data_IF_273869527252
#
_entry.id   IF_273869527252
#
_cell.length_a   1.000
_cell.length_b   1.000
_cell.length_c   1.000
_cell.angle_alpha   90.00
_cell.angle_beta   90.00
_cell.angle_gamma   90.00
#
_symmetry.space_group_name_H-M   'P 1'
#
loop_
_entity.id
_entity.type
_entity.pdbx_description
1 polymer ?
#
# COMPACT_ATOMS: atom_id res chain seq x y z
N UNK A 1 15.76 -1.29 -0.70
CA UNK A 1 16.87 -0.75 -2.02
C UNK A 1 16.74 -1.44 -3.20
N UNK A 2 16.50 -1.52 -4.82
CA UNK A 2 16.90 -2.07 -5.11
C UNK A 2 18.35 -1.47 -5.72
N UNK A 3 19.09 -2.36 -5.20
CA UNK A 3 20.82 -1.25 -5.77
C UNK A 3 21.06 -2.47 -6.85
N UNK A 4 21.66 -1.98 -8.04
CA UNK A 4 22.35 -3.54 -9.27
C UNK A 4 23.21 -4.07 -8.44
N UNK A 5 23.24 -4.24 -6.79
CA UNK A 5 24.21 -5.08 -6.13
C UNK A 5 23.13 -6.37 -5.54
N UNK A 6 21.87 -6.17 -5.62
CA UNK A 6 21.33 -7.65 -5.42
C UNK A 6 21.36 -8.44 -6.54
N UNK A 7 22.01 -9.78 -5.68
CA UNK A 7 22.31 -11.09 -6.69
C UNK A 7 20.91 -11.85 -7.17
N UNK A 8 20.64 -12.15 -8.00
CA UNK A 8 19.45 -13.26 -8.10
C UNK A 8 19.61 -14.26 -7.28
N UNK A 9 20.69 -14.83 -7.22
CA UNK A 9 20.89 -16.02 -6.33
C UNK A 9 20.98 -15.78 -5.17
N UNK A 10 21.85 -14.88 -4.65
CA UNK A 10 21.45 -14.68 -3.03
C UNK A 10 19.85 -14.51 -2.85
N UNK A 11 19.01 -13.70 -3.96
CA UNK A 11 17.55 -13.66 -3.52
C UNK A 11 16.79 -14.78 -3.20
N UNK A 12 17.27 -15.63 -4.11
CA UNK A 12 16.68 -17.30 -4.25
C UNK A 12 17.26 -18.09 -2.99
N UNK A 13 18.12 -17.86 -2.49
CA UNK A 13 18.52 -18.66 -1.29
C UNK A 13 18.12 -17.82 0.11
N UNK A 14 17.66 -16.70 0.26
CA UNK A 14 16.76 -16.07 0.90
C UNK A 14 15.53 -16.45 1.02
N UNK A 15 14.76 -16.51 -0.49
CA UNK A 15 13.64 -17.04 -0.43
C UNK A 15 13.70 -18.42 0.16
N UNK A 16 14.33 -19.02 -0.19
CA UNK A 16 14.79 -20.59 0.44
C UNK A 16 14.40 -20.70 2.14
N UNK A 17 15.70 -20.20 2.77
CA UNK A 17 16.11 -19.86 4.09
C UNK A 17 15.03 -19.30 4.59
N UNK A 18 14.11 -18.01 4.46
CA UNK A 18 13.11 -17.82 4.72
C UNK A 18 11.66 -18.53 4.91
N UNK A 19 11.93 -19.43 4.14
CA UNK A 19 10.74 -20.70 3.45
C UNK A 19 9.28 -19.38 3.37
N UNK A 20 9.63 -18.35 2.52
CA UNK A 20 8.73 -17.51 2.00
C UNK A 20 8.04 -17.95 1.04
N UNK A 21 6.55 -17.76 1.38
CA UNK A 21 5.54 -18.38 0.37
C UNK A 21 5.29 -17.48 -0.82
N UNK A 22 5.44 -15.79 -0.35
CA UNK A 22 5.47 -15.01 -1.18
C UNK A 22 6.13 -13.69 -0.82
N UNK A 23 6.87 -13.16 -1.81
CA UNK A 23 7.78 -12.02 -2.33
C UNK A 23 7.45 -10.82 -3.01
N UNK A 24 7.47 -9.48 -1.78
CA UNK A 24 7.11 -8.38 -2.84
C UNK A 24 8.36 -8.02 -2.66
N UNK A 25 8.63 -7.18 -3.98
CA UNK A 25 9.61 -6.68 -4.52
C UNK A 25 8.95 -4.84 -4.50
N UNK A 26 10.23 -3.34 -4.01
CA UNK A 26 9.59 -2.32 -4.04
C UNK A 26 11.09 -1.91 -4.54
N UNK A 27 10.30 -1.12 -6.12
CA UNK A 27 11.27 -0.78 -6.78
C UNK A 27 11.08 1.26 -6.73
N UNK A 28 12.74 1.80 -7.05
CA UNK A 28 12.25 2.95 -7.01
C UNK A 28 12.48 3.44 -8.55
N UNK A 29 12.95 2.64 -9.56
CA UNK A 29 12.80 2.94 -11.00
C UNK A 29 12.54 2.07 -12.08
N UNK A 30 11.85 2.39 -13.11
CA UNK A 30 11.46 1.22 -14.51
C UNK A 30 12.73 0.55 -14.68
N UNK A 31 13.59 0.33 -14.59
CA UNK A 31 14.36 -0.81 -15.24
C UNK A 31 14.13 -2.05 -15.27
N UNK A 32 14.24 -2.74 -15.28
CA UNK A 32 13.87 -4.05 -15.74
C UNK A 32 15.09 -5.13 -14.72
N UNK A 33 14.94 -5.47 -13.55
CA UNK A 33 16.15 -6.38 -12.89
C UNK A 33 15.68 -7.92 -13.34
N UNK A 34 17.05 -8.27 -13.19
CA UNK A 34 16.51 -9.68 -13.37
C UNK A 34 15.65 -10.30 -11.94
N UNK A 35 16.79 -9.67 -10.92
CA UNK A 35 15.74 -10.09 -9.54
C UNK A 35 14.55 -9.80 -9.08
N UNK A 36 13.80 -8.72 -10.40
CA UNK A 36 12.31 -8.78 -9.72
C UNK A 36 12.01 -9.91 -10.46
N UNK A 37 11.87 -10.74 -11.21
CA UNK A 37 11.34 -11.68 -11.79
C UNK A 37 10.92 -12.86 -10.74
N UNK A 38 11.65 -13.14 -9.67
CA UNK A 38 11.46 -13.75 -8.65
C UNK A 38 10.18 -13.12 -7.61
N UNK A 39 10.15 -12.17 -7.85
CA UNK A 39 9.02 -11.61 -6.79
C UNK A 39 7.43 -11.66 -7.13
N UNK A 40 6.60 -12.50 -6.44
CA UNK A 40 5.48 -12.47 -6.96
C UNK A 40 4.52 -11.13 -7.05
N UNK A 41 5.12 -10.23 -6.51
CA UNK A 41 4.44 -8.69 -6.72
C UNK A 41 5.57 -7.68 -7.00
N UNK A 42 5.17 -6.48 -7.67
CA UNK A 42 6.83 -5.28 -7.79
C UNK A 42 5.48 -4.23 -7.54
N UNK A 43 6.39 -3.71 -6.20
CA UNK A 43 5.56 -2.12 -6.15
C UNK A 43 6.59 -1.06 -6.32
N UNK A 44 6.29 -0.11 -7.38
CA UNK A 44 7.09 1.13 -7.98
C UNK A 44 6.55 2.03 -7.20
N UNK A 45 7.65 2.86 -6.86
CA UNK A 45 6.83 4.12 -5.95
C UNK A 45 8.81 4.56 -6.01
N UNK A 46 8.47 6.33 -5.24
CA UNK A 46 9.52 7.12 -5.34
C UNK A 46 10.23 6.43 -4.44
N UNK A 47 11.65 7.09 -4.41
CA UNK A 47 12.82 6.80 -3.03
C UNK A 47 12.07 7.13 -1.78
N UNK A 48 11.92 8.59 -1.80
CA UNK A 48 10.90 8.78 -0.71
C UNK A 48 9.39 8.38 -0.20
N UNK A 49 9.22 7.49 -1.17
CA UNK A 49 7.71 6.85 -0.66
C UNK A 49 8.35 4.73 -0.51
N UNK A 50 9.79 4.94 -0.58
CA UNK A 50 9.65 3.50 -0.40
C UNK A 50 9.43 2.90 1.40
N UNK A 51 10.22 3.99 2.22
CA UNK A 51 9.81 3.83 4.11
C UNK A 51 8.43 3.98 4.05
N UNK A 52 7.77 4.46 3.22
CA UNK A 52 6.18 4.62 3.24
C UNK A 52 5.55 3.24 3.02
N UNK A 53 5.70 2.92 1.87
CA UNK A 53 5.30 1.19 1.48
C UNK A 53 5.22 0.15 2.32
N UNK A 54 6.98 0.14 2.64
CA UNK A 54 7.47 -0.89 3.93
C UNK A 54 6.90 -0.98 5.28
N UNK A 55 6.53 0.70 5.49
CA UNK A 55 5.49 0.94 7.25
C UNK A 55 3.90 0.33 7.08
N UNK A 56 3.84 0.67 5.76
CA UNK A 56 2.17 0.02 5.53
C UNK A 56 2.33 -1.60 5.46
N UNK A 57 3.27 -2.31 5.23
CA UNK A 57 3.01 -3.50 5.01
C UNK A 57 3.56 -3.88 6.54
N UNK A 58 4.27 -3.83 7.51
CA UNK A 58 4.51 -3.84 8.69
C UNK A 58 3.13 -3.94 9.59
N UNK A 59 2.63 -2.37 9.25
CA UNK A 59 1.05 -2.14 9.99
C UNK A 59 0.60 -3.37 9.61
N UNK A 60 0.30 -3.71 8.29
CA UNK A 60 -0.64 -5.03 8.03
C UNK A 60 -0.62 -6.16 9.37
N UNK A 61 -0.04 -6.31 10.18
CA UNK A 61 0.42 -7.28 11.03
C UNK A 61 0.64 -7.18 12.74
N UNK A 62 0.27 -5.62 12.75
CA UNK A 62 0.83 -4.95 13.99
C UNK A 62 -0.45 -5.00 14.67
N UNK A 63 -1.59 -5.35 14.39
CA UNK A 63 -2.90 -5.73 15.40
C UNK A 63 -3.66 -4.75 16.71
N UNK A 64 -2.91 -3.51 15.84
CA UNK A 64 -3.21 -2.23 16.51
C UNK A 64 -4.58 -1.54 16.07
N UNK A 65 -5.29 -1.86 14.92
CA UNK A 65 -6.53 -1.65 14.10
C UNK A 65 -7.91 -1.60 14.89
N UNK A 66 -8.32 -1.15 14.47
CA UNK A 66 -10.03 -1.38 14.81
C UNK A 66 -10.69 -2.13 13.31
N UNK A 67 -9.88 -1.66 12.55
CA UNK A 67 -9.96 -2.42 11.20
C UNK A 67 -8.70 -2.96 10.61
N UNK A 68 -8.81 -4.75 10.51
CA UNK A 68 -7.81 -5.02 10.18
C UNK A 68 -8.13 -5.87 9.12
N UNK A 69 -6.84 -6.18 7.96
CA UNK A 69 -6.79 -7.16 7.00
C UNK A 69 -6.28 -8.32 7.50
N UNK A 70 -7.07 -9.22 7.28
CA UNK A 70 -6.11 -11.20 7.07
C UNK A 70 -5.21 -10.98 6.18
N UNK A 71 -4.11 -12.03 6.32
CA UNK A 71 -3.11 -11.70 5.23
C UNK A 71 -3.89 -12.80 3.75
N UNK A 72 -4.64 -13.11 4.28
CA UNK A 72 -5.48 -14.05 3.08
C UNK A 72 -6.28 -12.80 2.17
N UNK A 73 -6.34 -11.72 2.55
CA UNK A 73 -7.33 -10.71 1.85
C UNK A 73 -6.11 -9.79 1.24
N UNK A 74 -4.92 -9.54 1.73
CA UNK A 74 -3.47 -9.04 1.28
C UNK A 74 -3.42 -9.65 0.06
N UNK A 75 -3.19 -10.96 0.44
CA UNK A 75 -2.82 -11.80 -0.85
C UNK A 75 -4.05 -11.48 -2.02
N UNK A 76 -4.60 -11.84 -1.62
CA UNK A 76 -5.83 -11.95 -2.46
C UNK A 76 -5.55 -10.45 -3.52
N UNK A 77 -5.66 -9.49 -2.84
CA UNK A 77 -5.80 -7.99 -3.34
C UNK A 77 -4.59 -7.68 -4.10
N UNK A 78 -3.79 -8.29 -4.07
CA UNK A 78 -2.21 -8.49 -4.86
C UNK A 78 -2.24 -9.34 -5.86
N UNK A 79 -3.09 -10.58 -5.66
CA UNK A 79 -2.77 -11.85 -6.65
C UNK A 79 -3.34 -11.15 -8.13
N UNK A 80 -2.93 -11.78 -8.77
CA UNK A 80 -2.76 -11.38 -10.46
C UNK A 80 -2.56 -10.80 -11.02
N UNK A 81 -1.79 -9.62 -10.31
CA UNK A 81 -1.02 -8.40 -10.95
C UNK A 81 0.29 -8.26 -10.60
N UNK A 82 1.22 -8.45 -11.04
CA UNK A 82 2.47 -8.40 -11.20
C UNK A 82 2.95 -6.68 -10.19
N UNK A 83 2.43 -5.84 -11.13
CA UNK A 83 2.95 -4.57 -10.60
C UNK A 83 1.68 -4.15 -9.85
N UNK A 84 2.11 -3.47 -8.88
CA UNK A 84 1.03 -2.49 -8.04
C UNK A 84 1.78 -1.16 -7.71
N UNK A 85 0.81 -0.42 -7.96
CA UNK A 85 1.12 1.14 -7.59
C UNK A 85 0.66 1.52 -5.94
N UNK A 86 1.75 2.48 -5.65
CA UNK A 86 1.63 3.07 -4.27
C UNK A 86 1.42 4.43 -4.39
N UNK A 87 0.33 4.86 -3.94
CA UNK A 87 -0.91 6.20 -3.34
C UNK A 87 -0.37 6.58 -1.96
N UNK A 88 -0.26 7.58 -1.83
CA UNK A 88 -0.31 8.20 -0.17
C UNK A 88 -1.23 9.33 -0.12
N UNK A 89 -1.85 10.37 0.55
CA UNK A 89 -2.11 11.07 0.78
C UNK A 89 -1.60 10.91 2.19
N UNK A 90 -0.97 12.49 2.95
CA UNK A 90 -0.87 13.28 4.10
C UNK A 90 -0.99 14.18 4.15
N UNK A 91 -1.96 14.77 5.34
CA UNK A 91 -1.81 16.23 6.08
C UNK A 91 -1.94 16.07 8.08
N UNK A 92 -1.76 16.87 8.20
CA UNK A 92 -1.83 17.38 9.50
C UNK A 92 -2.96 18.59 9.60
N UNK A 93 -3.32 18.83 11.56
CA UNK A 93 -4.25 19.75 11.52
C UNK A 93 -5.45 19.93 11.15
N UNK A 94 -6.45 20.49 11.66
CA UNK A 94 -8.11 20.44 11.55
C UNK A 94 -8.75 19.65 10.47
N UNK A 95 -8.04 19.82 9.03
CA UNK A 95 -8.76 19.65 8.03
C UNK A 95 -7.85 18.72 7.16
N UNK A 96 -7.10 17.86 8.21
CA UNK A 96 -5.85 16.83 7.27
C UNK A 96 -7.02 15.67 6.95
N UNK A 97 -7.69 15.36 7.26
CA UNK A 97 -8.47 14.22 6.65
C UNK A 97 -9.11 14.40 4.77
N UNK A 98 -9.86 15.51 5.29
CA UNK A 98 -10.15 16.46 3.70
C UNK A 98 -8.99 16.54 3.24
N UNK A 99 -8.11 17.25 3.51
CA UNK A 99 -6.58 17.47 2.69
C UNK A 99 -5.49 16.09 2.25
N UNK A 100 -5.95 15.29 2.81
CA UNK A 100 -4.50 13.78 2.94
C UNK A 100 -6.13 13.17 1.71
N UNK A 101 -7.13 12.71 2.15
CA UNK A 101 -7.75 12.24 1.04
C UNK A 101 -8.35 12.86 -0.30
N UNK A 102 -8.21 14.12 -0.73
CA UNK A 102 -7.99 14.46 -1.81
C UNK A 102 -6.90 14.51 -2.39
N UNK A 103 -5.29 14.47 -1.91
CA UNK A 103 -4.15 14.20 -2.17
C UNK A 103 -4.50 12.67 -3.11
N UNK A 104 -4.99 11.85 -2.13
CA UNK A 104 -5.01 10.36 -2.91
C UNK A 104 -5.66 10.59 -3.82
N UNK A 105 -7.29 11.10 -3.81
CA UNK A 105 -8.15 10.61 -4.61
C UNK A 105 -7.44 11.23 -6.41
N UNK A 106 -7.01 12.89 -5.62
CA UNK A 106 -6.35 13.67 -7.30
C UNK A 106 -5.31 12.37 -8.07
N UNK A 107 -4.11 11.67 -6.96
CA UNK A 107 -3.27 10.15 -7.82
C UNK A 107 -4.26 9.70 -8.22
N UNK A 108 -5.35 9.05 -7.70
CA UNK A 108 -5.91 7.78 -8.60
C UNK A 108 -7.11 8.10 -9.50
N UNK A 109 -7.34 9.11 -9.27
CA UNK A 109 -8.12 9.91 -10.60
C UNK A 109 -7.23 9.63 -12.12
N UNK A 110 -5.68 10.48 -11.56
CA UNK A 110 -4.30 10.26 -12.52
C UNK A 110 -4.05 8.50 -13.19
N UNK A 111 -4.14 7.77 -12.32
CA UNK A 111 -3.80 6.42 -12.26
C UNK A 111 -4.99 5.86 -13.23
N UNK A 112 -6.27 5.81 -12.34
CA UNK A 112 -7.52 4.86 -13.26
C UNK A 112 -8.16 5.82 -14.86
N UNK A 113 -7.00 7.39 -15.30
CA UNK A 113 -7.18 7.71 -16.59
C UNK A 113 -6.22 6.90 -17.36
N UNK A 114 -5.94 6.21 -17.01
CA UNK A 114 -4.59 5.25 -17.79
C UNK A 114 -4.36 4.24 -17.38
N UNK A 115 -5.22 3.57 -16.23
CA UNK A 115 -5.02 1.88 -16.71
C UNK A 115 -6.49 1.35 -15.70
N UNK A 116 -6.86 0.26 -15.85
CA UNK A 116 -7.95 -0.54 -15.40
C UNK A 116 -7.43 -0.86 -13.82
N UNK A 117 -8.16 -0.31 -12.79
CA UNK A 117 -7.88 -0.77 -11.60
C UNK A 117 -8.68 -1.57 -11.16
N UNK A 118 -8.41 -2.87 -10.58
CA UNK A 118 -9.00 -3.94 -10.41
C UNK A 118 -9.46 -4.07 -8.93
N UNK A 119 -8.23 -3.84 -8.05
CA UNK A 119 -8.05 -4.19 -6.46
C UNK A 119 -7.48 -2.82 -5.85
N UNK A 120 -7.79 -2.46 -4.82
CA UNK A 120 -7.25 -1.20 -3.89
C UNK A 120 -7.81 -1.29 -2.40
N UNK A 121 -6.03 -1.64 -2.19
CA UNK A 121 -5.93 -1.58 -0.52
C UNK A 121 -5.95 -0.20 0.21
N UNK A 122 -6.43 -0.12 0.90
CA UNK A 122 -6.51 1.10 1.52
C UNK A 122 -6.00 1.14 3.14
N UNK A 123 -4.53 1.64 3.32
CA UNK A 123 -4.38 1.72 4.67
C UNK A 123 -4.68 2.86 5.18
N UNK A 124 -4.97 3.46 6.59
CA UNK A 124 -5.73 4.52 6.98
C UNK A 124 -4.88 4.51 8.47
N UNK A 125 -4.18 5.52 8.41
CA UNK A 125 -3.32 5.62 9.51
C UNK A 125 -3.39 7.14 9.99
N UNK A 126 -4.22 7.05 11.43
CA UNK A 126 -4.29 8.16 12.17
C UNK A 126 -4.17 7.98 13.55
N UNK A 127 -4.26 9.33 14.16
CA UNK A 127 -4.50 9.82 15.87
C UNK A 127 -5.66 9.16 16.36
N UNK A 128 -5.74 8.82 17.76
CA UNK A 128 -7.04 8.42 18.27
C UNK A 128 -8.30 9.06 18.09
N UNK A 129 -8.06 10.12 17.51
CA UNK A 129 -9.11 11.01 17.80
C UNK A 129 -9.83 11.07 16.31
N UNK A 130 -9.51 9.94 15.28
CA UNK A 130 -10.34 9.75 14.27
C UNK A 130 -11.40 8.60 14.34
N UNK A 131 -12.89 9.00 13.62
CA UNK A 131 -13.13 8.40 14.05
C UNK A 131 -14.11 7.93 12.94
N UNK A 132 -15.74 7.25 13.43
CA UNK A 132 -16.38 6.36 12.56
C UNK A 132 -16.57 7.45 11.09
N UNK A 133 -17.24 8.42 11.51
CA UNK A 133 -17.62 10.09 10.49
C UNK A 133 -16.64 10.35 9.75
N UNK A 134 -14.99 10.43 10.04
CA UNK A 134 -13.71 10.61 8.89
C UNK A 134 -13.64 9.18 8.21
N UNK A 135 -14.10 8.69 9.12
CA UNK A 135 -13.65 6.97 7.91
C UNK A 135 -14.45 6.88 7.03
N UNK A 136 -16.20 7.01 7.29
CA UNK A 136 -17.40 7.30 6.12
C UNK A 136 -17.07 8.16 5.29
N UNK A 137 -16.48 9.09 5.64
CA UNK A 137 -16.41 10.26 4.36
C UNK A 137 -14.75 9.82 3.56
N UNK A 138 -14.20 9.65 4.26
CA UNK A 138 -12.89 8.51 3.13
C UNK A 138 -13.70 8.13 2.46
N UNK A 139 -14.41 7.05 3.00
CA UNK A 139 -14.41 5.62 2.06
C UNK A 139 -15.52 5.90 1.28
N UNK A 140 -16.45 6.57 1.47
CA UNK A 140 -17.01 7.43 -0.15
C UNK A 140 -16.60 8.25 -0.93
N UNK A 141 -15.93 8.79 -0.93
CA UNK A 141 -15.09 9.61 -1.60
C UNK A 141 -14.24 8.44 -2.10
N UNK A 142 -13.35 7.43 -1.72
CA UNK A 142 -12.83 6.70 -2.65
C UNK A 142 -13.95 5.91 -3.20
N UNK A 143 -15.10 4.89 -2.74
CA UNK A 143 -15.90 4.34 -3.66
C UNK A 143 -16.47 5.51 -5.13
N UNK A 144 -16.86 6.45 -4.50
CA UNK A 144 -17.24 7.16 -5.74
C UNK A 144 -16.76 7.55 -6.95
N UNK A 145 -15.14 7.49 -6.67
CA UNK A 145 -14.10 7.48 -7.47
C UNK A 145 -13.46 6.24 -8.26
N UNK A 146 -13.84 5.26 -7.57
CA UNK A 146 -13.84 3.88 -8.36
C UNK A 146 -15.11 3.53 -8.66
N UNK A 147 -16.25 3.55 -8.41
CA UNK A 147 -17.53 2.55 -9.35
C UNK A 147 -17.68 2.83 -10.71
N UNK A 148 -16.69 3.49 -11.45
CA UNK A 148 -16.40 3.76 -13.19
C UNK A 148 -15.79 2.45 -13.09
N UNK A 149 -14.64 1.62 -12.25
CA UNK A 149 -13.58 0.89 -12.73
C UNK A 149 -14.42 -0.99 -11.97
N UNK A 150 -15.49 -1.01 -11.56
CA UNK A 150 -15.96 -2.09 -10.96
C UNK A 150 -14.87 -2.71 -9.92
N UNK A 151 -13.90 -1.93 -9.11
CA UNK A 151 -12.77 -2.24 -8.50
C UNK A 151 -13.51 -3.06 -6.78
N UNK A 152 -12.45 -3.80 -6.30
CA UNK A 152 -12.65 -4.57 -5.33
C UNK A 152 -12.33 -3.47 -4.17
N UNK A 153 -12.48 -2.86 -3.23
CA UNK A 153 -11.78 -2.18 -2.64
C UNK A 153 -11.57 -2.94 -0.82
N UNK A 154 -10.51 -2.69 -0.48
CA UNK A 154 -10.28 -3.29 0.87
C UNK A 154 -9.41 -1.89 1.88
N UNK A 155 -10.27 -2.59 3.38
CA UNK A 155 -9.95 -1.61 3.75
C UNK A 155 -9.47 -1.57 5.67
N UNK A 156 -8.31 -1.01 5.94
CA UNK A 156 -8.04 -0.92 7.00
C UNK A 156 -7.63 -0.04 8.04
N UNK A 157 -7.96 0.06 9.06
CA UNK A 157 -7.95 1.43 9.99
C UNK A 157 -6.37 1.35 11.46
N UNK A 158 -5.65 2.07 10.97
CA UNK A 158 -4.67 1.47 12.26
C UNK A 158 -4.70 3.37 13.03
N UNK A 159 -4.51 3.11 14.47
CA UNK A 159 -3.77 4.05 14.80
C UNK A 159 -2.67 4.13 15.86
N UNK A 160 -2.05 5.80 15.10
CA UNK A 160 -0.65 6.11 15.75
C UNK A 160 -0.86 5.39 17.43
N UNK A 161 0.72 5.20 17.87
CA UNK A 161 1.27 4.46 18.78
C UNK A 161 1.60 5.76 19.15
N UNK A 162 1.55 6.73 20.42
CA UNK A 162 2.32 7.99 20.59
C UNK A 162 3.45 7.74 20.91
N UNK A 163 4.13 6.54 21.21
CA UNK A 163 5.26 6.03 21.94
C UNK A 163 6.02 5.43 20.96
N UNK A 164 5.85 4.92 20.00
CA UNK A 164 6.18 3.74 19.08
C UNK A 164 6.96 4.37 17.79
N UNK A 165 6.33 5.46 17.09
CA UNK A 165 6.44 6.01 15.92
C UNK A 165 7.33 7.51 15.85
N UNK A 166 8.41 7.41 16.79
CA UNK A 166 9.29 8.56 16.40
C UNK A 166 11.07 8.60 16.55
#
# INVERSE_FOLDING_TARGET
MASDEVNLADLQRYRIQAQTEYLIAITTTNKDYDCLKLADNVILCSPNEAPLVMQAFQRLHSGSGIIGMSWDEVKWAISGNKNIEFLHGVAGGETCVALACEQFISKLQRLSSNYPIKNVMINMYADISFGCEQQDFITQQIDKNLMVNDATTFYQLSFFDEFADW
#
